data_IF_054455885873
#
_entry.id   IF_054455885873
#
_cell.length_a   1.000
_cell.length_b   1.000
_cell.length_c   1.000
_cell.angle_alpha   90.00
_cell.angle_beta   90.00
_cell.angle_gamma   90.00
#
_symmetry.space_group_name_H-M   'P 1'
#
loop_
_entity.id
_entity.type
_entity.pdbx_description
1 polymer ?
#
# COMPACT_ATOMS: atom_id res chain seq x y z
N UNK A 1 -0.87 7.75 7.05
CA UNK A 1 -1.57 7.81 5.54
C UNK A 1 -0.80 6.84 4.39
N UNK A 2 -1.63 5.72 3.84
CA UNK A 2 -1.13 5.26 2.32
C UNK A 2 -1.75 5.70 0.72
N UNK A 3 -0.88 5.34 0.24
CA UNK A 3 -1.27 5.74 -1.30
C UNK A 3 -0.89 4.05 -1.70
N UNK A 4 -1.67 4.35 -3.36
CA UNK A 4 -1.47 2.77 -3.59
C UNK A 4 -2.00 3.04 -5.23
N UNK A 5 -0.99 2.22 -5.67
CA UNK A 5 -0.57 2.32 -7.52
C UNK A 5 -0.72 0.81 -8.09
N UNK A 6 -1.18 0.78 -9.64
CA UNK A 6 -1.42 -0.53 -9.47
C UNK A 6 -0.26 -0.89 -10.71
N UNK A 7 0.22 -2.20 -11.37
CA UNK A 7 1.31 -2.20 -12.79
C UNK A 7 0.54 -2.51 -13.89
N UNK A 8 1.00 -2.47 -14.78
CA UNK A 8 2.00 -1.15 -15.39
C UNK A 8 2.04 0.15 -15.05
N UNK A 9 0.97 0.69 -14.81
CA UNK A 9 0.54 2.41 -15.06
C UNK A 9 1.14 2.80 -13.79
N UNK A 10 1.73 1.95 -12.43
CA UNK A 10 2.41 2.71 -11.68
C UNK A 10 3.73 2.85 -12.15
N UNK A 11 4.13 2.66 -13.53
CA UNK A 11 5.82 2.73 -14.00
C UNK A 11 5.42 3.92 -15.08
N UNK A 12 4.59 4.60 -15.67
CA UNK A 12 4.47 5.62 -15.88
C UNK A 12 3.73 6.84 -15.71
N UNK A 13 3.40 6.30 -14.38
CA UNK A 13 2.76 7.80 -13.74
C UNK A 13 3.60 8.34 -12.57
N UNK A 14 4.18 7.42 -12.20
CA UNK A 14 4.89 7.20 -10.70
C UNK A 14 6.15 7.35 -10.90
N UNK A 15 7.05 6.42 -11.42
CA UNK A 15 8.31 6.07 -11.67
C UNK A 15 9.56 7.85 -11.83
N UNK A 16 9.26 8.93 -12.35
CA UNK A 16 9.72 9.84 -12.48
C UNK A 16 9.99 10.42 -11.02
N UNK A 17 8.43 10.72 -9.93
CA UNK A 17 8.20 10.86 -8.65
C UNK A 17 9.20 10.83 -7.84
N UNK A 18 9.85 9.27 -8.36
CA UNK A 18 11.44 9.03 -7.61
C UNK A 18 12.49 10.05 -7.81
N UNK A 19 12.87 10.66 -8.93
CA UNK A 19 13.68 11.69 -8.55
C UNK A 19 13.63 12.81 -7.72
N UNK A 20 12.21 12.93 -6.81
CA UNK A 20 11.86 13.79 -5.62
C UNK A 20 13.16 14.26 -4.98
N UNK A 21 13.04 15.08 -3.50
CA UNK A 21 13.78 15.33 -2.84
C UNK A 21 13.96 13.74 -1.68
N UNK A 22 15.38 13.74 -1.92
CA UNK A 22 16.28 12.69 -1.42
C UNK A 22 15.45 12.28 0.48
N UNK A 23 15.69 13.77 0.47
CA UNK A 23 15.00 13.56 2.56
C UNK A 23 13.41 13.06 2.61
N UNK A 24 12.81 13.28 1.56
CA UNK A 24 10.99 12.67 1.35
C UNK A 24 11.23 11.26 1.44
N UNK A 25 12.00 10.61 0.08
CA UNK A 25 12.12 9.29 -0.52
C UNK A 25 12.40 8.39 0.42
N UNK A 26 13.77 8.70 1.25
CA UNK A 26 13.84 7.95 2.47
C UNK A 26 13.09 7.63 3.91
N UNK A 27 11.89 8.62 3.45
CA UNK A 27 10.74 8.34 4.67
C UNK A 27 9.30 7.48 3.80
N UNK A 28 9.65 6.64 2.14
CA UNK A 28 8.87 6.18 1.75
C UNK A 28 9.09 4.91 1.84
N UNK A 29 8.27 4.08 1.97
CA UNK A 29 8.24 2.42 1.97
C UNK A 29 7.38 2.13 1.12
N UNK A 30 7.67 1.24 -0.06
CA UNK A 30 7.49 0.65 -0.55
C UNK A 30 6.51 -1.16 -0.32
N UNK A 31 5.47 -1.19 -0.37
CA UNK A 31 4.90 -2.63 -0.02
C UNK A 31 4.18 -2.87 -1.25
N UNK A 32 4.51 -3.82 -2.26
CA UNK A 32 4.26 -4.74 -2.99
C UNK A 32 3.72 -5.92 -3.07
N UNK A 33 2.10 -6.11 -3.67
CA UNK A 33 1.37 -7.30 -3.26
C UNK A 33 0.91 -7.74 -4.82
N UNK A 34 1.62 -9.00 -4.65
CA UNK A 34 1.97 -9.57 -5.99
C UNK A 34 1.15 -11.28 -5.68
N UNK A 35 0.98 -11.35 -7.28
CA UNK A 35 0.37 -12.63 -7.09
C UNK A 35 1.16 -13.79 -8.47
N UNK A 36 1.42 -15.07 -8.07
CA UNK A 36 2.09 -16.03 -8.52
C UNK A 36 1.80 -16.55 -9.94
N UNK A 37 1.13 -16.04 -10.60
CA UNK A 37 0.20 -16.06 -11.60
C UNK A 37 0.25 -14.97 -12.39
N UNK A 38 1.02 -13.58 -11.87
CA UNK A 38 0.67 -12.36 -12.51
C UNK A 38 1.13 -12.43 -13.74
N UNK A 39 0.88 -11.84 -15.04
CA UNK A 39 1.62 -11.73 -16.08
C UNK A 39 2.90 -11.81 -16.53
N UNK A 40 3.89 -12.88 -16.89
CA UNK A 40 5.19 -12.22 -16.51
C UNK A 40 6.04 -11.35 -16.79
N UNK A 41 5.42 -10.28 -17.87
CA UNK A 41 6.07 -8.53 -17.90
C UNK A 41 5.73 -7.75 -16.51
N UNK A 42 4.48 -8.09 -16.37
CA UNK A 42 4.20 -7.56 -15.19
C UNK A 42 5.38 -8.07 -13.11
N UNK A 43 5.47 -9.13 -13.55
CA UNK A 43 6.39 -9.64 -12.48
C UNK A 43 7.91 -9.20 -13.26
N UNK A 44 8.18 -8.95 -14.20
CA UNK A 44 9.53 -8.36 -15.03
C UNK A 44 9.54 -6.96 -14.04
N UNK A 45 8.28 -6.41 -14.35
CA UNK A 45 8.36 -5.11 -13.77
C UNK A 45 8.57 -4.58 -12.31
N UNK A 46 7.25 -5.35 -11.31
CA UNK A 46 8.15 -5.55 -10.32
C UNK A 46 9.40 -5.69 -10.19
N UNK A 47 9.93 -6.68 -10.27
CA UNK A 47 11.46 -6.96 -10.16
C UNK A 47 12.60 -5.74 -10.46
N UNK A 48 12.11 -5.04 -11.38
CA UNK A 48 12.87 -3.58 -11.84
C UNK A 48 12.55 -2.79 -11.29
N UNK A 49 11.41 -2.79 -10.99
CA UNK A 49 11.21 -1.93 -9.95
C UNK A 49 11.68 -1.94 -8.37
N UNK A 50 12.03 -2.86 -8.08
CA UNK A 50 12.42 -2.89 -6.78
C UNK A 50 13.78 -3.16 -6.43
N UNK A 51 14.27 -3.16 -7.43
CA UNK A 51 15.92 -3.04 -8.08
C UNK A 51 16.50 -1.34 -7.78
N UNK A 52 15.56 -0.90 -8.31
CA UNK A 52 15.57 0.62 -8.38
C UNK A 52 15.22 1.35 -7.45
N UNK A 53 14.26 1.01 -7.14
CA UNK A 53 14.12 1.74 -5.87
C UNK A 53 14.27 1.49 -4.27
N UNK A 54 14.93 -0.13 -4.36
CA UNK A 54 15.28 -0.21 -3.17
C UNK A 54 16.85 0.73 -2.95
N UNK A 55 17.49 1.61 -3.58
CA UNK A 55 18.47 2.17 -3.33
C UNK A 55 18.06 3.77 -2.84
N UNK A 56 16.85 3.92 -3.24
CA UNK A 56 15.79 5.53 -3.45
C UNK A 56 15.37 5.61 -2.17
N UNK A 57 14.42 4.52 -1.82
CA UNK A 57 13.43 4.99 -0.61
C UNK A 57 13.86 3.81 0.69
N UNK A 58 13.22 4.08 1.43
CA UNK A 58 13.58 3.27 3.07
C UNK A 58 13.50 2.03 3.01
N UNK A 59 12.81 1.42 2.23
CA UNK A 59 12.88 0.17 2.26
C UNK A 59 11.79 -0.20 1.07
N UNK A 60 11.28 -1.56 0.81
CA UNK A 60 10.92 -2.13 -0.32
C UNK A 60 10.48 -3.76 0.17
N UNK A 61 9.55 -4.08 0.34
CA UNK A 61 9.15 -5.66 0.57
C UNK A 61 7.87 -5.75 -0.48
N UNK A 62 8.33 -6.99 -0.85
CA UNK A 62 7.20 -7.96 -1.85
C UNK A 62 6.61 -9.00 -1.29
N UNK A 63 5.38 -9.03 -1.43
CA UNK A 63 4.53 -9.77 -0.55
C UNK A 63 3.50 -10.63 -1.48
N UNK A 64 4.04 -11.88 -1.57
CA UNK A 64 3.60 -12.76 -2.40
C UNK A 64 2.19 -13.32 -1.55
N UNK A 65 0.56 -13.61 -2.50
CA UNK A 65 -0.38 -14.38 -2.77
C UNK A 65 -0.14 -15.30 -1.88
N UNK A 66 -0.66 -15.65 -0.75
CA UNK A 66 -0.49 -17.12 -1.01
C UNK A 66 -1.74 -18.21 -0.46
N UNK A 67 -2.18 -19.38 -1.27
CA UNK A 67 -3.22 -20.01 -0.66
C UNK A 67 -3.50 -21.09 -1.93
N UNK A 68 -4.51 -22.14 -1.86
CA UNK A 68 -4.64 -23.33 -2.75
C UNK A 68 -5.90 -22.75 -4.35
N UNK A 69 -6.50 -21.49 -3.17
CA UNK A 69 -7.63 -20.99 -4.03
C UNK A 69 -7.51 -19.76 -4.82
N UNK A 70 -7.76 -19.08 -5.96
CA UNK A 70 -7.50 -17.72 -5.97
C UNK A 70 -8.42 -16.70 -4.94
N UNK A 71 -9.43 -16.92 -4.36
CA UNK A 71 -10.12 -16.44 -3.60
C UNK A 71 -9.40 -16.77 -2.08
N UNK A 72 -8.51 -17.60 -1.94
CA UNK A 72 -7.77 -17.61 -0.95
C UNK A 72 -6.87 -16.88 -0.72
N UNK A 73 -5.67 -16.50 -2.03
CA UNK A 73 -4.64 -15.96 -2.28
C UNK A 73 -5.14 -14.28 -2.04
N UNK A 74 -6.65 -13.67 -2.78
CA UNK A 74 -7.32 -12.47 -2.72
C UNK A 74 -7.05 -12.17 -1.06
N UNK A 75 -7.49 -13.24 -0.46
CA UNK A 75 -7.80 -12.67 1.44
C UNK A 75 -6.47 -12.71 1.83
N UNK A 76 -5.39 -13.50 1.12
CA UNK A 76 -3.89 -13.71 2.24
C UNK A 76 -3.29 -12.19 2.03
N UNK A 77 -3.70 -11.08 0.89
CA UNK A 77 -3.29 -10.02 1.02
C UNK A 77 -4.16 -9.25 1.61
N UNK A 78 -5.62 -9.05 1.62
CA UNK A 78 -6.05 -8.19 1.94
C UNK A 78 -6.00 -8.30 3.86
N UNK A 79 -5.97 -9.81 3.93
CA UNK A 79 -5.81 -9.37 5.81
C UNK A 79 -4.36 -9.47 6.25
N UNK A 80 -3.41 -9.10 5.52
CA UNK A 80 -2.13 -8.48 5.64
C UNK A 80 -2.51 -7.39 6.40
N UNK A 81 -3.41 -6.39 5.41
CA UNK A 81 -3.59 -5.18 5.57
C UNK A 81 -4.44 -4.47 6.72
N UNK A 82 -5.49 -5.30 6.77
CA UNK A 82 -6.83 -5.27 7.71
C UNK A 82 -5.75 -5.56 9.17
N UNK A 83 -5.08 -6.55 9.31
CA UNK A 83 -4.89 -6.95 10.44
C UNK A 83 -3.49 -5.81 10.95
N UNK A 84 -2.36 -5.48 9.70
CA UNK A 84 -1.46 -4.67 9.87
C UNK A 84 -2.06 -3.50 10.81
N UNK A 85 -3.32 -2.99 10.22
CA UNK A 85 -4.24 -2.05 10.82
C UNK A 85 -4.53 -1.45 11.80
N UNK A 86 -5.26 -2.67 12.37
CA UNK A 86 -5.50 -3.34 13.55
C UNK A 86 -4.44 -3.12 14.69
N UNK A 87 -2.91 -3.88 14.24
CA UNK A 87 -2.25 -3.97 15.32
C UNK A 87 -1.32 -2.42 15.44
N UNK A 88 -1.32 -1.99 14.55
CA UNK A 88 -0.32 -0.28 14.39
C UNK A 88 -1.60 0.44 15.45
N UNK A 89 -2.61 0.27 15.67
CA UNK A 89 -3.91 0.84 16.54
C UNK A 89 -3.52 0.52 18.17
N UNK A 90 -3.16 -0.78 18.21
CA UNK A 90 -3.14 -1.77 19.26
C UNK A 90 -1.30 -0.78 20.13
N UNK A 91 -0.82 -1.26 18.82
CA UNK A 91 0.83 -0.37 19.08
C UNK A 91 0.90 1.04 19.51
N UNK A 92 0.22 1.98 19.06
CA UNK A 92 -0.06 3.17 19.42
C UNK A 92 -0.87 3.13 20.43
N UNK A 93 -1.71 2.56 21.09
CA UNK A 93 -2.74 3.18 22.54
C UNK A 93 -4.06 3.65 21.57
N UNK A 94 -4.54 3.31 20.77
CA UNK A 94 -5.24 4.29 19.76
C UNK A 94 -6.44 3.03 19.64
N UNK A 95 -7.96 3.27 20.06
CA UNK A 95 -9.15 2.76 19.50
C UNK A 95 -9.03 2.65 18.14
N UNK A 96 -9.57 1.35 17.30
CA UNK A 96 -9.25 1.85 15.61
C UNK A 96 -11.33 1.73 15.64
N UNK A 97 -11.92 1.57 16.53
CA UNK A 97 -13.34 1.55 16.23
C UNK A 97 -14.11 2.80 16.16
N UNK A 98 -13.75 3.73 16.72
CA UNK A 98 -14.54 5.41 16.52
C UNK A 98 -13.83 5.74 15.34
N UNK A 99 -15.14 6.65 15.01
CA UNK A 99 -14.66 7.24 13.09
C UNK A 99 -14.77 8.54 13.72
N UNK A 100 -14.45 9.34 14.70
CA UNK A 100 -14.92 10.84 15.08
C UNK A 100 -14.58 11.97 14.34
N UNK A 101 -13.96 12.02 13.43
CA UNK A 101 -13.41 13.09 11.79
C UNK A 101 -14.84 12.62 11.03
N UNK A 102 -15.12 11.36 10.36
CA UNK A 102 -16.04 11.01 9.59
C UNK A 102 -17.21 11.24 10.38
N UNK A 103 -17.64 11.10 11.69
CA UNK A 103 -18.87 11.58 12.25
C UNK A 103 -19.18 13.22 12.36
N UNK A 104 -17.94 14.06 12.54
CA UNK A 104 -17.74 15.12 12.15
C UNK A 104 -18.23 15.86 10.85
N UNK A 105 -17.67 15.34 9.75
CA UNK A 105 -18.38 15.29 8.95
C UNK A 105 -19.06 15.33 8.18
N UNK A 106 -19.97 14.14 8.62
CA UNK A 106 -21.06 14.06 8.40
C UNK A 106 -22.36 15.06 9.25
N UNK A 107 -21.87 15.66 9.96
CA UNK A 107 -22.65 16.38 10.92
C UNK A 107 -22.43 17.97 10.31
N UNK A 108 -21.62 18.41 9.97
CA UNK A 108 -21.27 19.46 9.14
C UNK A 108 -21.84 19.64 7.74
N UNK A 109 -22.07 18.46 7.13
CA UNK A 109 -22.64 18.31 5.71
C UNK A 109 -24.14 18.34 5.77
N UNK A 110 -24.81 17.98 7.12
CA UNK A 110 -26.02 18.10 7.47
C UNK A 110 -26.83 19.86 8.28
N UNK A 111 -25.44 20.40 8.42
CA UNK A 111 -25.88 21.68 9.09
C UNK A 111 -25.77 22.95 7.95
N UNK A 112 -25.30 22.54 6.60
CA UNK A 112 -25.94 23.38 5.54
C UNK A 112 -26.89 23.36 5.32
N UNK A 113 -27.89 24.37 5.37
CA UNK A 113 -28.99 24.64 4.82
C UNK A 113 -29.11 26.34 4.46
#
# INVERSE_FOLDING_TARGET
LAYWNVFPELNHNEIVGFEGPAELLRRLYLVILSHPHDHPQVQKRISITKELMSRVVAGVSEINASGNAELARLFSLIYLGDYTSVYLAFLYGVDPGPVKVIDQLKKALREEK
#
